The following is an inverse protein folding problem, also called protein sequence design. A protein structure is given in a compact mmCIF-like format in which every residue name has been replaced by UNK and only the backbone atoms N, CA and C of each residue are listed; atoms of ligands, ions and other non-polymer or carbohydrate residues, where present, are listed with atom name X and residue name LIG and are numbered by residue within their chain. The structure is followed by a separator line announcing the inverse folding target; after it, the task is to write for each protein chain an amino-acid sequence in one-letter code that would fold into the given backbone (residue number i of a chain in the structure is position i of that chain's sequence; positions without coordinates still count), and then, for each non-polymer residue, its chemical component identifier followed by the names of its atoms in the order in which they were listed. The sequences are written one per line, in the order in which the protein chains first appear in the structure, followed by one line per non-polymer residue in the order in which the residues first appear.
data_IF_393447823347
#
_entry.id   IF_393447823347
#
_cell.length_a   1.000
_cell.length_b   1.000
_cell.length_c   1.000
_cell.angle_alpha   90.00
_cell.angle_beta   90.00
_cell.angle_gamma   90.00
#
_symmetry.space_group_name_H-M   'P 1'
#
loop_
_entity.id
_entity.type
_entity.pdbx_description
1 polymer ?
#
# COMPACT_ATOMS: atom_id res chain seq x y z
N UNK A 1 -13.49 -94.08 -31.73
CA UNK A 1 -13.87 -93.12 -31.74
C UNK A 1 -12.79 -92.15 -31.05
N UNK A 2 -12.13 -90.91 -31.53
CA UNK A 2 -12.20 -89.77 -30.51
C UNK A 2 -10.72 -89.70 -30.12
N UNK A 3 -9.02 -89.62 -30.45
CA UNK A 3 -7.96 -88.88 -30.43
C UNK A 3 -7.69 -88.05 -28.74
N UNK A 4 -6.83 -88.33 -28.07
CA UNK A 4 -6.20 -87.52 -27.10
C UNK A 4 -5.84 -85.72 -28.07
N UNK A 5 -5.42 -84.72 -27.70
CA UNK A 5 -4.51 -84.22 -26.61
C UNK A 5 -5.24 -82.75 -25.81
N UNK A 6 -3.81 -82.53 -24.92
CA UNK A 6 -3.79 -81.11 -24.78
C UNK A 6 -4.79 -79.69 -24.50
N UNK A 7 -4.28 -78.53 -23.76
CA UNK A 7 -4.74 -77.78 -23.93
C UNK A 7 -5.12 -77.07 -22.64
N UNK A 8 -4.41 -76.12 -21.99
CA UNK A 8 -3.27 -75.04 -21.36
C UNK A 8 -4.21 -74.23 -21.20
N UNK A 9 -3.97 -73.01 -20.50
CA UNK A 9 -4.15 -71.60 -20.04
C UNK A 9 -3.32 -71.30 -18.59
N UNK A 10 -2.47 -70.84 -19.01
CA UNK A 10 -1.87 -69.63 -18.35
C UNK A 10 -2.45 -68.21 -17.93
N UNK A 11 -2.58 -67.56 -16.99
CA UNK A 11 -2.60 -66.10 -16.68
C UNK A 11 -1.78 -65.40 -16.28
N UNK A 12 -0.95 -64.64 -17.19
CA UNK A 12 -0.24 -63.36 -16.79
C UNK A 12 -0.80 -62.17 -16.16
N UNK A 13 -0.41 -61.46 -15.40
CA UNK A 13 -0.43 -60.43 -15.18
C UNK A 13 0.51 -59.54 -14.44
N UNK A 14 0.26 -58.40 -14.83
CA UNK A 14 2.34 -57.60 -15.04
C UNK A 14 2.63 -56.25 -13.92
N UNK A 15 3.85 -56.39 -13.33
CA UNK A 15 4.03 -55.01 -13.00
C UNK A 15 3.84 -53.65 -13.36
N UNK A 16 3.17 -52.61 -11.95
CA UNK A 16 3.60 -51.20 -12.79
C UNK A 16 4.14 -50.64 -11.57
N UNK A 17 4.70 -49.87 -11.24
CA UNK A 17 5.02 -49.10 -10.12
C UNK A 17 4.17 -47.94 -10.18
N UNK A 18 4.22 -47.42 -8.61
CA UNK A 18 3.29 -46.26 -8.49
C UNK A 18 4.13 -44.80 -9.14
N UNK A 19 3.51 -44.68 -10.42
CA UNK A 19 3.85 -42.79 -10.97
C UNK A 19 3.81 -41.73 -10.20
N UNK A 20 5.17 -41.12 -10.37
CA UNK A 20 4.79 -39.69 -9.46
C UNK A 20 4.24 -39.24 -10.84
N UNK A 21 3.20 -38.27 -9.62
CA UNK A 21 2.45 -37.08 -10.25
C UNK A 21 3.94 -36.16 -10.73
N UNK A 22 3.91 -35.55 -11.66
CA UNK A 22 3.86 -34.73 -12.07
C UNK A 22 3.64 -33.33 -11.33
N UNK A 23 3.98 -33.22 -10.51
CA UNK A 23 3.99 -31.74 -9.72
C UNK A 23 4.53 -30.23 -10.32
N UNK A 24 3.61 -29.92 -11.57
CA UNK A 24 3.88 -28.42 -12.41
C UNK A 24 4.05 -27.46 -11.54
N UNK A 25 4.67 -26.36 -11.91
CA UNK A 25 4.65 -25.48 -10.78
C UNK A 25 3.91 -24.88 -10.11
N UNK A 26 3.40 -24.91 -9.03
CA UNK A 26 2.60 -24.39 -7.92
C UNK A 26 2.58 -22.66 -8.55
N UNK A 27 1.04 -22.37 -8.52
CA UNK A 27 0.89 -20.83 -8.81
C UNK A 27 1.87 -20.50 -7.31
N UNK A 28 3.00 -19.67 -7.95
CA UNK A 28 3.20 -18.52 -6.53
C UNK A 28 1.86 -17.88 -6.23
N UNK A 29 1.52 -18.13 -4.71
CA UNK A 29 0.81 -17.76 -4.24
C UNK A 29 1.31 -16.21 -3.80
N UNK A 30 1.33 -15.00 -4.70
CA UNK A 30 1.70 -13.81 -4.25
C UNK A 30 0.82 -13.25 -3.00
N UNK A 31 1.82 -13.26 -2.47
CA UNK A 31 1.16 -12.95 -1.09
C UNK A 31 0.48 -11.49 -0.75
N UNK A 32 -1.31 -11.77 -1.11
CA UNK A 32 -1.92 -10.40 -1.41
C UNK A 32 -1.13 -9.01 -0.73
N UNK A 33 0.03 -8.37 -1.49
CA UNK A 33 0.57 -7.31 -0.94
C UNK A 33 -0.09 -6.24 -0.36
N UNK A 34 -0.53 -5.93 0.93
CA UNK A 34 -1.11 -4.32 1.33
C UNK A 34 -0.68 -3.36 0.57
N UNK A 35 -1.83 -2.59 -0.10
CA UNK A 35 -1.04 -1.67 -0.62
C UNK A 35 -0.09 -0.59 0.03
N UNK A 36 1.24 -0.30 -1.00
CA UNK A 36 2.33 -0.05 -0.43
C UNK A 36 2.26 1.45 -1.14
N UNK A 37 1.07 1.77 -2.00
CA UNK A 37 0.86 2.85 -2.62
C UNK A 37 0.09 3.60 -2.66
N UNK A 38 -0.57 5.32 -3.02
CA UNK A 38 -1.34 5.49 -3.04
C UNK A 38 -1.52 6.72 -4.32
N UNK A 39 -2.55 6.48 -5.31
CA UNK A 39 -2.84 7.74 -6.49
C UNK A 39 -2.69 8.94 -5.97
N UNK A 40 -2.20 10.03 -7.23
CA UNK A 40 -2.06 11.21 -6.68
C UNK A 40 -2.94 12.24 -7.26
N UNK A 41 -3.68 11.62 -8.01
CA UNK A 41 -4.33 12.05 -9.28
C UNK A 41 -5.28 11.20 -10.14
N UNK A 42 -6.31 12.02 -10.94
CA UNK A 42 -6.64 11.09 -11.88
C UNK A 42 -5.89 10.75 -13.14
N UNK A 43 -5.56 9.47 -13.29
CA UNK A 43 -5.09 8.79 -14.37
C UNK A 43 -5.56 7.38 -15.47
N UNK A 44 -5.68 7.57 -16.70
CA UNK A 44 -4.76 8.28 -17.73
C UNK A 44 -6.15 9.78 -17.72
N UNK A 45 -5.80 10.64 -17.89
CA UNK A 45 -6.37 12.35 -17.82
C UNK A 45 -7.16 12.25 -19.17
N UNK A 46 -8.57 12.08 -18.99
CA UNK A 46 -9.76 11.99 -19.76
C UNK A 46 -10.24 10.54 -20.45
N UNK A 47 -9.78 9.48 -20.10
CA UNK A 47 -10.74 8.36 -20.41
C UNK A 47 -11.91 8.25 -19.14
N UNK A 48 -12.65 7.37 -19.43
CA UNK A 48 -13.83 6.94 -18.65
C UNK A 48 -13.72 7.05 -17.43
N UNK A 49 -14.39 7.47 -16.45
CA UNK A 49 -14.21 8.02 -14.78
C UNK A 49 -13.87 6.01 -14.32
N UNK A 50 -14.88 5.47 -14.90
CA UNK A 50 -14.54 3.82 -14.48
C UNK A 50 -13.44 2.97 -15.18
N UNK A 51 -12.40 3.63 -15.71
CA UNK A 51 -11.59 3.34 -16.06
C UNK A 51 -10.25 3.95 -15.40
N UNK A 52 -10.22 5.03 -14.78
CA UNK A 52 -9.32 5.51 -14.31
C UNK A 52 -9.42 5.61 -12.39
N UNK A 53 -7.79 5.68 -12.84
CA UNK A 53 -7.36 5.97 -11.21
C UNK A 53 -7.95 7.31 -10.40
N UNK A 54 -8.36 7.01 -9.15
CA UNK A 54 -8.38 8.27 -8.49
C UNK A 54 -7.64 8.54 -7.61
N UNK A 55 -8.02 10.26 -7.15
CA UNK A 55 -6.79 10.37 -6.20
C UNK A 55 -6.98 9.69 -5.07
N UNK A 56 -6.23 9.55 -4.19
CA UNK A 56 -5.94 8.50 -3.45
C UNK A 56 -6.49 7.27 -3.26
N UNK A 57 -6.39 6.67 -4.25
CA UNK A 57 -7.10 5.40 -4.79
C UNK A 57 -5.47 4.70 -4.09
N UNK A 58 -6.34 3.48 -3.12
CA UNK A 58 -5.16 2.55 -2.70
C UNK A 58 -4.39 1.65 -4.40
N UNK A 59 -3.26 1.73 -4.26
CA UNK A 59 -2.35 1.03 -5.32
C UNK A 59 -1.41 0.25 -4.80
N UNK A 60 -1.07 -0.85 -4.99
CA UNK A 60 0.03 -1.76 -5.23
C UNK A 60 1.13 -1.61 -6.24
N UNK A 61 2.19 -1.34 -5.84
CA UNK A 61 3.58 -1.38 -7.24
C UNK A 61 4.13 -2.68 -7.42
N UNK A 62 3.86 -2.65 -8.67
CA UNK A 62 4.12 -4.03 -9.45
C UNK A 62 5.53 -3.75 -10.18
N UNK A 63 5.52 -2.45 -10.71
CA UNK A 63 7.12 -2.40 -11.05
C UNK A 63 8.01 -0.76 -10.93
N UNK A 64 8.89 -1.15 -10.38
CA UNK A 64 9.39 0.72 -10.45
C UNK A 64 10.45 1.25 -10.83
N UNK A 65 10.22 0.83 -12.73
CA UNK A 65 11.59 0.91 -13.45
C UNK A 65 11.37 2.67 -14.33
N UNK A 66 12.22 3.27 -13.30
CA UNK A 66 12.96 4.73 -13.85
C UNK A 66 11.71 5.56 -13.54
N UNK A 67 11.10 6.34 -14.79
CA UNK A 67 10.11 7.52 -14.12
C UNK A 67 8.39 6.72 -14.45
N UNK A 68 8.20 5.81 -14.63
CA UNK A 68 6.87 5.20 -15.26
C UNK A 68 6.88 4.12 -14.41
N UNK A 69 5.81 4.18 -13.55
CA UNK A 69 5.77 2.94 -12.71
C UNK A 69 4.94 2.19 -12.73
N UNK A 70 4.15 0.74 -13.18
CA UNK A 70 3.49 -0.20 -13.36
C UNK A 70 2.95 -0.36 -11.81
N UNK A 71 1.17 0.04 -11.78
CA UNK A 71 1.01 -0.17 -10.34
C UNK A 71 -0.17 -0.76 -11.00
N UNK A 72 -1.07 -1.79 -10.04
CA UNK A 72 -2.18 -2.32 -9.72
C UNK A 72 -3.31 -1.67 -8.91
N UNK A 73 -4.35 -1.43 -9.34
CA UNK A 73 -5.71 -0.51 -8.01
C UNK A 73 -6.16 -2.08 -7.67
N UNK A 74 -6.13 -1.76 -6.46
CA UNK A 74 -6.62 -2.47 -5.27
C UNK A 74 -8.68 -2.58 -5.99
N UNK A 75 -9.09 -1.15 -5.99
CA UNK A 75 -10.26 -1.12 -6.36
C UNK A 75 -10.88 -1.58 -7.48
N UNK A 76 -9.99 -1.50 -8.51
CA UNK A 76 -10.63 -1.84 -10.10
C UNK A 76 -9.93 -3.35 -10.55
N UNK A 77 -9.03 -3.79 -9.64
CA UNK A 77 -8.31 -4.82 -9.92
C UNK A 77 -7.37 -4.90 -11.25
N UNK A 78 -7.45 -3.35 -12.26
CA UNK A 78 -6.71 -3.74 -13.28
C UNK A 78 -4.92 -2.65 -12.63
N UNK A 79 -4.12 -2.93 -13.55
CA UNK A 79 -2.85 -2.45 -13.86
C UNK A 79 -2.70 -1.23 -14.44
N UNK A 80 -1.64 -0.11 -14.17
CA UNK A 80 -1.81 1.27 -15.09
C UNK A 80 -0.53 1.32 -15.27
N UNK A 81 -0.10 1.94 -16.48
CA UNK A 81 1.69 2.44 -16.37
C UNK A 81 1.60 3.66 -16.33
N UNK A 82 2.06 4.48 -15.28
CA UNK A 82 1.75 5.69 -14.70
C UNK A 82 3.30 6.74 -14.41
N UNK A 83 3.08 7.91 -14.42
CA UNK A 83 4.50 8.25 -14.01
C UNK A 83 4.60 8.47 -12.29
N UNK A 84 5.88 8.11 -11.86
CA UNK A 84 6.12 7.87 -10.38
C UNK A 84 5.69 9.20 -9.83
N UNK A 85 5.97 10.39 -10.53
CA UNK A 85 5.14 12.07 -9.87
C UNK A 85 3.14 11.57 -9.68
N UNK A 86 2.75 10.85 -10.35
CA UNK A 86 1.50 10.40 -10.04
C UNK A 86 1.41 9.64 -8.64
N UNK A 87 2.34 9.09 -8.35
CA UNK A 87 1.84 7.66 -6.96
C UNK A 87 2.99 8.66 -5.99
N UNK A 88 2.26 8.40 -4.59
CA UNK A 88 2.89 8.47 -3.45
C UNK A 88 2.85 6.65 -2.70
N UNK A 89 4.20 6.37 -2.57
CA UNK A 89 4.69 5.13 -1.68
C UNK A 89 3.74 5.45 -0.30
N UNK A 90 3.55 4.52 0.53
CA UNK A 90 2.87 4.95 1.63
C UNK A 90 3.42 3.59 2.47
N UNK A 91 4.55 4.22 3.83
CA UNK A 91 4.96 3.24 4.71
C UNK A 91 3.82 3.46 5.94
N UNK A 92 3.88 2.48 6.77
CA UNK A 92 3.25 2.18 8.01
C UNK A 92 1.86 3.01 8.04
N UNK A 93 1.19 3.20 7.00
CA UNK A 93 -0.02 3.87 6.43
C UNK A 93 -0.39 5.01 7.25
N UNK A 94 1.01 6.05 7.40
CA UNK A 94 1.03 7.45 7.48
C UNK A 94 1.75 8.32 7.02
N UNK A 95 3.18 7.51 6.83
CA UNK A 95 4.57 7.86 6.26
C UNK A 95 4.26 7.91 4.53
N UNK A 96 4.21 8.54 3.95
CA UNK A 96 3.71 9.35 2.45
C UNK A 96 5.60 9.79 1.88
N UNK A 97 5.78 8.74 0.51
CA UNK A 97 6.72 9.19 0.10
C UNK A 97 6.93 10.10 -1.40
N UNK A 98 7.33 10.79 -1.68
CA UNK A 98 6.91 11.48 -2.95
C UNK A 98 5.67 12.29 -2.74
N UNK A 99 5.44 12.58 -1.86
CA UNK A 99 4.31 13.26 -1.69
C UNK A 99 4.35 14.45 -1.46
N UNK A 100 3.53 15.41 -2.32
CA UNK A 100 4.12 17.20 -2.04
C UNK A 100 3.25 17.85 -1.36
N UNK A 101 3.23 19.35 -0.80
CA UNK A 101 2.34 19.67 0.07
C UNK A 101 1.18 19.26 -0.36
N UNK A 102 0.88 20.35 -1.94
CA UNK A 102 -0.42 20.51 -2.49
C UNK A 102 -1.45 18.98 -1.93
N UNK A 103 -0.46 17.91 -2.68
CA UNK A 103 -1.42 16.68 -2.99
C UNK A 103 -1.63 16.30 -1.47
N UNK A 104 -0.73 16.36 -0.29
CA UNK A 104 -1.06 16.23 0.86
C UNK A 104 -2.59 16.71 1.11
N UNK A 105 -2.76 17.93 0.48
CA UNK A 105 -3.54 19.33 1.22
C UNK A 105 -5.43 18.38 0.65
N UNK A 106 -4.75 18.05 -0.32
CA UNK A 106 -6.02 17.57 -1.76
C UNK A 106 -6.53 15.83 -0.98
N UNK A 107 -5.21 15.20 -0.81
CA UNK A 107 -5.64 14.00 -0.04
C UNK A 107 -6.32 14.23 1.63
N UNK A 108 -5.62 14.74 2.11
CA UNK A 108 -6.55 15.05 3.33
C UNK A 108 -7.97 15.37 3.68
N UNK A 109 -8.28 16.40 2.38
CA UNK A 109 -9.65 17.56 2.00
C UNK A 109 -10.42 16.60 1.50
N UNK A 110 -10.16 14.69 0.90
CA UNK A 110 -10.85 13.73 0.55
C UNK A 110 -12.27 13.74 1.75
N UNK A 111 -13.69 13.37 0.76
CA UNK A 111 -14.70 12.79 1.36
C UNK A 111 -14.23 11.49 2.38
N UNK A 112 -14.87 11.40 3.86
CA UNK A 112 -14.77 10.48 4.41
C UNK A 112 -13.20 10.40 5.55
N UNK A 113 -12.63 11.52 5.22
CA UNK A 113 -11.43 11.78 6.27
C UNK A 113 -11.85 12.61 7.65
N UNK A 114 -12.13 11.85 8.68
CA UNK A 114 -12.60 12.49 10.17
C UNK A 114 -11.69 13.83 9.96
N UNK A 115 -12.01 14.63 10.74
CA UNK A 115 -11.34 16.33 11.58
C UNK A 115 -10.18 14.94 12.70
N UNK A 116 -8.91 15.81 12.53
CA UNK A 116 -7.96 14.95 13.07
C UNK A 116 -7.26 13.87 11.79
N UNK A 117 -7.57 13.68 10.82
CA UNK A 117 -6.53 13.06 9.87
C UNK A 117 -5.30 13.54 9.70
N UNK A 118 -4.26 12.65 9.75
CA UNK A 118 -3.25 13.05 9.07
C UNK A 118 -2.56 12.54 8.40
N UNK A 119 -1.41 12.57 8.09
CA UNK A 119 -0.21 12.17 7.21
C UNK A 119 1.29 12.90 7.59
N UNK A 120 2.18 11.64 7.10
CA UNK A 120 3.44 12.46 7.58
C UNK A 120 3.61 12.72 6.31
N UNK A 121 4.55 13.82 5.40
CA UNK A 121 5.51 13.37 4.12
C UNK A 121 7.02 13.28 3.97
N UNK A 122 7.58 12.49 3.60
CA UNK A 122 8.79 12.79 3.51
C UNK A 122 8.92 13.94 2.63
N UNK A 123 10.49 14.41 2.33
CA UNK A 123 10.51 16.06 1.40
C UNK A 123 11.16 15.09 0.29
N UNK A 124 10.76 15.54 -1.16
CA UNK A 124 10.98 15.09 -2.26
C UNK A 124 13.07 15.31 -2.45
N UNK A 125 12.78 16.42 -2.09
CA UNK A 125 14.63 16.74 -2.32
C UNK A 125 15.53 16.87 -0.99
N UNK A 126 15.36 16.31 0.26
CA UNK A 126 16.28 16.04 1.08
C UNK A 126 15.47 14.90 2.39
N UNK A 127 16.28 13.77 2.02
CA UNK A 127 15.86 12.46 2.86
C UNK A 127 15.82 12.83 4.28
N UNK A 128 15.32 12.41 5.33
CA UNK A 128 15.08 12.40 6.24
C UNK A 128 14.62 13.59 7.03
N UNK A 129 14.04 14.45 6.01
CA UNK A 129 13.16 15.85 6.47
C UNK A 129 11.58 15.54 6.09
N UNK A 130 11.37 15.65 7.28
CA UNK A 130 9.47 14.83 7.13
C UNK A 130 8.63 16.65 7.39
N UNK A 131 7.41 16.16 7.00
CA UNK A 131 6.56 17.00 7.58
C UNK A 131 5.39 16.15 7.75
N UNK A 132 4.63 16.65 9.43
CA UNK A 132 3.71 16.61 9.55
C UNK A 132 2.33 17.52 8.96
N UNK A 133 1.35 16.80 7.99
CA UNK A 133 0.40 17.20 7.84
C UNK A 133 -1.20 16.83 8.42
N UNK A 134 -2.04 17.59 9.18
CA UNK A 134 -3.39 17.53 10.20
C UNK A 134 -4.47 18.36 9.14
N UNK A 135 -5.53 17.56 8.87
CA UNK A 135 -6.88 18.31 9.06
C UNK A 135 -7.32 18.50 10.21
N UNK A 136 -7.94 19.75 10.41
CA UNK A 136 -8.02 20.44 11.46
C UNK A 136 -9.83 20.66 10.91
N UNK A 137 -10.74 19.74 11.41
CA UNK A 137 -12.37 20.12 11.31
C UNK A 137 -12.67 20.81 12.34
N UNK A 138 -13.47 21.89 12.38
CA UNK A 138 -14.33 22.26 13.31
C UNK A 138 -16.05 22.16 13.42
N UNK A 139 -16.65 22.23 13.97
CA UNK A 139 -17.97 22.30 14.32
C UNK A 139 -18.66 23.52 13.35
N UNK A 140 -17.56 24.63 13.34
CA UNK A 140 -18.24 26.07 13.19
C UNK A 140 -17.46 26.62 12.25
N UNK A 141 -16.09 25.76 11.08
CA UNK A 141 -15.12 26.48 10.74
C UNK A 141 -14.84 25.24 9.01
N UNK A 142 -14.44 26.13 8.12
CA UNK A 142 -14.42 25.28 6.97
C UNK A 142 -12.68 24.69 7.07
N UNK A 143 -12.88 23.73 6.78
CA UNK A 143 -11.57 22.42 6.91
C UNK A 143 -10.03 22.94 6.39
N UNK A 144 -9.28 22.87 7.68
CA UNK A 144 -7.65 23.44 7.23
C UNK A 144 -7.16 22.12 7.81
N UNK A 145 -6.03 22.66 6.57
CA UNK A 145 -4.93 21.92 6.85
C UNK A 145 -3.72 22.26 7.15
N UNK A 146 -3.13 22.16 8.51
CA UNK A 146 -2.05 22.42 9.19
C UNK A 146 -0.79 21.48 8.77
N UNK A 147 0.34 22.40 8.63
CA UNK A 147 1.92 21.49 8.24
C UNK A 147 2.69 22.02 9.71
N UNK A 148 3.17 20.92 9.94
CA UNK A 148 4.39 21.39 11.10
C UNK A 148 5.21 20.44 10.36
N UNK A 149 6.60 21.01 10.70
CA UNK A 149 7.77 20.72 10.38
C UNK A 149 8.39 19.62 11.65
N UNK A 150 9.10 18.60 11.38
CA UNK A 150 9.48 17.77 11.78
C UNK A 150 10.94 17.77 11.88
N UNK A 151 11.75 18.50 12.89
CA UNK A 151 12.68 18.69 12.96
C UNK A 151 14.22 17.15 13.52
N UNK A 152 15.09 17.30 13.19
CA UNK A 152 15.94 16.67 13.81
C UNK A 152 16.91 16.85 14.42
N UNK A 153 17.63 16.51 15.48
CA UNK A 153 18.86 16.92 16.31
C UNK A 153 19.96 16.20 16.14
N UNK A 154 20.95 16.17 16.45
CA UNK A 154 22.45 15.91 16.13
C UNK A 154 22.56 14.15 16.23
N UNK A 155 21.94 13.97 17.39
CA UNK A 155 21.87 12.67 18.71
C UNK A 155 20.75 11.43 17.33
N UNK A 156 20.51 12.81 16.38
CA UNK A 156 19.26 11.59 15.78
C UNK A 156 17.85 11.97 15.86
N UNK A 157 17.44 11.98 17.17
CA UNK A 157 15.99 12.42 17.66
C UNK A 157 15.31 13.12 17.06
N UNK A 158 13.52 13.47 17.02
CA UNK A 158 12.72 13.96 16.10
C UNK A 158 12.17 14.82 17.05
N UNK A 159 11.61 16.21 16.54
CA UNK A 159 10.44 17.01 17.34
C UNK A 159 9.63 18.08 16.53
N UNK A 160 8.93 18.46 17.00
CA UNK A 160 7.76 19.41 16.76
C UNK A 160 7.95 20.42 17.18
N UNK A 161 7.97 20.12 18.58
CA UNK A 161 7.90 21.11 19.82
C UNK A 161 9.08 20.90 20.45
N UNK A 162 10.25 21.71 20.56
CA UNK A 162 11.85 21.77 20.96
C UNK A 162 11.47 21.11 22.59
N UNK A 163 10.46 21.01 23.50
CA UNK A 163 10.32 20.69 24.47
C UNK A 163 9.88 18.81 24.64
N UNK A 164 9.51 18.21 23.25
CA UNK A 164 8.81 17.03 23.32
C UNK A 164 10.17 16.37 22.35
N UNK A 165 10.56 15.71 22.26
CA UNK A 165 11.95 14.88 21.63
C UNK A 165 11.37 13.36 21.27
N UNK A 166 11.48 12.67 20.12
CA UNK A 166 11.01 11.50 19.85
C UNK A 166 12.58 10.62 19.32
N UNK A 167 12.50 9.49 19.63
CA UNK A 167 13.61 8.39 18.96
C UNK A 167 13.51 8.27 17.57
N UNK A 168 12.13 7.90 17.16
CA UNK A 168 11.81 7.91 15.52
C UNK A 168 10.41 8.67 15.54
N UNK A 169 10.08 8.67 13.75
CA UNK A 169 8.53 9.10 13.57
C UNK A 169 7.57 8.10 14.24
N UNK A 170 7.25 6.95 14.51
CA UNK A 170 6.21 6.13 15.21
C UNK A 170 6.08 6.42 16.45
N UNK A 171 7.52 6.34 17.49
CA UNK A 171 7.43 7.02 18.66
C UNK A 171 6.56 8.74 19.05
N UNK A 172 6.76 9.62 17.84
CA UNK A 172 6.43 11.01 17.75
C UNK A 172 4.67 10.29 17.31
N UNK A 173 4.21 9.69 16.09
CA UNK A 173 2.84 9.47 16.02
C UNK A 173 2.27 8.42 16.95
N UNK A 174 2.94 7.95 17.83
CA UNK A 174 1.78 7.78 18.80
C UNK A 174 1.70 8.04 20.28
N UNK A 175 2.50 9.32 20.41
CA UNK A 175 2.66 10.31 21.15
C UNK A 175 1.15 11.14 20.52
N UNK A 176 1.25 11.76 19.67
CA UNK A 176 0.56 12.71 19.07
C UNK A 176 -1.04 11.97 18.97
N UNK A 177 -1.37 11.17 18.74
CA UNK A 177 -2.62 9.54 18.37
C UNK A 177 -2.72 9.62 19.92
N UNK A 178 -1.78 9.11 20.55
CA UNK A 178 -2.73 8.79 22.01
C UNK A 178 -3.06 10.13 22.34
N UNK A 179 -2.27 11.24 22.30
CA UNK A 179 -2.69 12.11 23.05
C UNK A 179 -4.49 13.27 22.62
N UNK A 180 -4.53 12.65 21.82
CA UNK A 180 -6.20 12.61 20.75
C UNK A 180 -7.29 11.78 21.19
N UNK A 181 -7.30 11.60 21.87
CA UNK A 181 -8.51 10.09 22.67
C UNK A 181 -8.52 10.65 24.03
N UNK A 182 -9.15 11.93 24.65
CA UNK A 182 -9.77 11.32 25.40
C UNK A 182 -11.68 12.31 25.26
N UNK A 183 -11.96 11.15 24.14
CA UNK A 183 -13.66 11.31 24.08
C UNK A 183 -13.98 9.57 23.76
N UNK A 184 -15.03 9.48 24.94
CA UNK A 184 -15.86 8.11 24.92
C UNK A 184 -15.23 7.37 25.95
N UNK A 185 -16.11 7.49 27.43
CA UNK A 185 -17.15 7.01 27.32
C UNK A 185 -17.79 7.27 28.65
N UNK A 186 -18.95 8.34 28.93
CA UNK A 186 -19.69 8.10 29.46
C UNK A 186 -21.28 7.94 29.13
#
# INVERSE_FOLDING_TARGET
MGSQPSRGKTLPSPSLSPSVPDQGPEPVQAERSKPSAVALGSFPVGEQEELSLRLGEPLTIVSEDGDWWTVLSEVSGREYSIPSTHVAKVSHGWLYEGLSRDKAEELLLLPGNPGGAFLIRESQTRRGCYSLSVRLSRPASWDRIRHYRIHRLDNGWLYISPRLTFPSLQALVDHYSGMAIPCLHE
#
